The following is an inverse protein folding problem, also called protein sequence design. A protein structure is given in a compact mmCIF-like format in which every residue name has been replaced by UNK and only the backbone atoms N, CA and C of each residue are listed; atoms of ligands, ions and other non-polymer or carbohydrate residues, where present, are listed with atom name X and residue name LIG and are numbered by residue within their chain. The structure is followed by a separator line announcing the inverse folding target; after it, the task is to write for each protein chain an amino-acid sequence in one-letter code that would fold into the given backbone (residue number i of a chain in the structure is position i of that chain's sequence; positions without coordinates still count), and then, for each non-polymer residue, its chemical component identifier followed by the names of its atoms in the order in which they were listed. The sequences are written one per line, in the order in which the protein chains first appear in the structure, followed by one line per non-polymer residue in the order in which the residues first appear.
data_IF_920469577387
#
_entry.id   IF_920469577387
#
_cell.length_a   1.000
_cell.length_b   1.000
_cell.length_c   1.000
_cell.angle_alpha   90.00
_cell.angle_beta   90.00
_cell.angle_gamma   90.00
#
_symmetry.space_group_name_H-M   'P 1'
#
loop_
_entity.id
_entity.type
_entity.pdbx_description
1 polymer ?
#
# COMPACT_ATOMS: atom_id res chain seq x y z
N UNK A 1 -29.56 -11.61 -12.29
CA UNK A 1 -29.35 -10.26 -13.05
C UNK A 1 -28.06 -10.27 -13.66
N UNK A 2 -27.21 -9.66 -14.39
CA UNK A 2 -26.07 -9.67 -15.34
C UNK A 2 -25.11 -8.68 -14.05
N UNK A 3 -24.42 -9.94 -14.37
CA UNK A 3 -22.78 -9.65 -13.63
C UNK A 3 -22.17 -8.10 -13.36
N UNK A 4 -22.63 -7.34 -12.79
CA UNK A 4 -21.88 -5.84 -12.65
C UNK A 4 -20.40 -5.71 -13.55
N UNK A 5 -20.65 -4.68 -14.31
CA UNK A 5 -19.60 -4.24 -14.57
C UNK A 5 -18.83 -3.31 -14.31
N UNK A 6 -17.34 -3.50 -14.62
CA UNK A 6 -16.65 -2.39 -14.79
C UNK A 6 -16.25 -2.38 -12.67
N UNK A 7 -16.16 -3.72 -12.17
CA UNK A 7 -16.22 -3.44 -10.57
C UNK A 7 -14.89 -3.00 -9.76
N UNK A 8 -14.34 -2.11 -9.27
CA UNK A 8 -13.20 -2.02 -8.77
C UNK A 8 -13.16 -0.74 -8.05
N UNK A 9 -12.54 0.75 -8.00
CA UNK A 9 -12.45 1.79 -6.88
C UNK A 9 -13.12 2.91 -7.71
N UNK A 10 -14.06 3.26 -7.48
CA UNK A 10 -15.12 4.40 -7.09
C UNK A 10 -14.57 5.61 -6.59
N UNK A 11 -13.97 5.84 -5.44
CA UNK A 11 -13.06 7.05 -4.62
C UNK A 11 -12.12 6.33 -3.75
N UNK A 12 -11.23 7.26 -3.67
CA UNK A 12 -10.44 6.59 -2.73
C UNK A 12 -9.91 7.97 -1.37
N UNK A 13 -9.73 7.53 -0.34
CA UNK A 13 -8.90 9.00 0.79
C UNK A 13 -7.80 8.17 1.36
N UNK A 14 -6.52 8.73 1.88
CA UNK A 14 -5.96 8.71 2.59
C UNK A 14 -5.94 9.47 3.54
N UNK A 15 -5.53 9.24 4.89
CA UNK A 15 -5.38 9.69 5.97
C UNK A 15 -3.75 9.73 6.27
N UNK A 16 -2.87 10.37 6.12
CA UNK A 16 -1.36 10.69 6.89
C UNK A 16 -1.16 11.47 8.36
N UNK A 17 -0.46 10.98 9.48
CA UNK A 17 -0.58 11.97 10.38
C UNK A 17 0.13 13.66 10.11
N UNK A 18 -0.23 14.34 10.73
CA UNK A 18 -0.17 16.04 10.75
C UNK A 18 1.36 16.18 10.47
N UNK A 19 2.32 15.19 11.54
CA UNK A 19 3.14 15.90 11.52
C UNK A 19 4.36 14.46 10.64
N UNK A 20 5.75 15.13 10.76
CA UNK A 20 6.59 14.23 9.61
C UNK A 20 8.06 14.65 9.79
N UNK A 21 8.86 13.56 9.72
CA UNK A 21 10.58 13.81 10.34
C UNK A 21 11.08 13.97 9.26
N UNK A 22 11.78 14.96 8.95
CA UNK A 22 13.12 15.33 8.12
C UNK A 22 14.17 14.05 7.78
N UNK A 23 14.15 13.37 6.97
CA UNK A 23 15.71 12.35 6.51
C UNK A 23 16.74 12.69 6.84
N UNK A 24 16.98 14.04 6.19
CA UNK A 24 18.44 14.99 6.08
C UNK A 24 18.67 15.20 7.84
N UNK A 25 17.45 15.54 8.84
CA UNK A 25 18.13 15.59 10.17
C UNK A 25 18.26 14.37 10.82
N UNK A 26 17.12 13.53 10.50
CA UNK A 26 17.14 12.32 11.07
C UNK A 26 18.95 11.31 10.63
N UNK A 27 19.25 11.97 9.29
CA UNK A 27 20.97 10.81 9.20
C UNK A 27 21.64 11.75 9.99
N UNK A 28 21.69 13.11 10.25
CA UNK A 28 22.52 13.92 11.07
C UNK A 28 22.20 13.53 12.75
N UNK A 29 20.91 13.01 13.46
CA UNK A 29 20.95 12.61 14.43
C UNK A 29 21.48 11.18 15.22
N UNK A 30 21.10 10.58 14.03
CA UNK A 30 22.07 9.12 14.15
C UNK A 30 23.71 8.87 13.63
N UNK A 31 24.13 9.80 13.25
CA UNK A 31 25.38 10.18 12.89
C UNK A 31 25.81 9.41 11.61
N UNK A 32 25.07 8.84 10.96
CA UNK A 32 25.26 8.56 9.60
C UNK A 32 25.59 9.51 8.73
N UNK A 33 25.86 8.86 7.60
CA UNK A 33 26.51 9.73 6.07
C UNK A 33 25.70 10.66 5.48
N UNK A 34 25.60 11.73 5.35
CA UNK A 34 24.49 12.28 4.56
C UNK A 34 24.36 11.66 3.58
N UNK A 35 23.13 11.69 2.68
CA UNK A 35 22.26 11.01 1.54
C UNK A 35 21.96 9.45 2.03
N UNK A 36 22.56 8.60 3.34
CA UNK A 36 22.33 7.53 3.68
C UNK A 36 20.51 6.90 3.34
N UNK A 37 19.69 8.14 3.68
CA UNK A 37 18.32 7.48 4.03
C UNK A 37 17.68 8.61 2.69
N UNK A 38 18.46 9.88 1.96
CA UNK A 38 17.57 10.33 1.28
C UNK A 38 18.14 10.37 -0.24
N UNK A 39 19.16 9.56 -0.77
CA UNK A 39 19.49 9.23 -1.59
C UNK A 39 19.81 7.17 -1.80
N UNK A 40 20.37 6.92 -0.33
CA UNK A 40 20.37 5.82 -0.57
C UNK A 40 19.04 5.20 -0.60
N UNK A 41 17.72 5.62 0.28
CA UNK A 41 16.65 4.79 0.40
C UNK A 41 15.73 5.46 -0.28
N UNK A 42 16.32 6.83 -0.97
CA UNK A 42 15.07 7.82 -1.67
C UNK A 42 13.86 8.68 -0.54
N UNK A 43 14.19 8.57 0.55
CA UNK A 43 13.09 9.08 1.30
C UNK A 43 13.25 10.24 1.82
N UNK A 44 12.27 11.05 1.62
CA UNK A 44 12.47 12.39 2.06
C UNK A 44 11.82 13.06 3.77
N UNK A 45 10.61 12.55 3.91
CA UNK A 45 10.00 12.56 5.21
C UNK A 45 9.68 11.07 5.54
N UNK A 46 9.40 10.94 6.92
CA UNK A 46 8.94 9.79 7.79
C UNK A 46 7.45 10.33 8.36
N UNK A 47 6.48 9.64 8.50
CA UNK A 47 5.32 10.10 9.39
C UNK A 47 5.67 9.12 10.41
N UNK A 48 4.93 9.67 11.88
CA UNK A 48 4.90 9.22 12.73
C UNK A 48 3.49 9.15 13.34
N UNK A 49 3.22 8.68 14.03
CA UNK A 49 1.67 8.93 15.07
C UNK A 49 2.50 9.06 16.61
N UNK A 50 2.22 9.70 17.28
CA UNK A 50 1.86 9.76 19.03
C UNK A 50 1.13 9.18 19.53
N UNK A 51 0.84 9.02 21.14
CA UNK A 51 0.20 7.74 21.17
C UNK A 51 -1.40 8.28 21.70
N UNK A 52 -1.53 9.59 21.01
CA UNK A 52 -3.18 9.81 20.22
C UNK A 52 -3.79 9.21 19.10
N UNK A 53 -2.64 8.37 18.13
CA UNK A 53 -3.32 8.00 16.93
C UNK A 53 -2.71 6.64 17.18
N UNK A 54 -4.06 5.42 16.88
CA UNK A 54 -3.92 4.25 16.97
C UNK A 54 -4.26 3.56 15.19
N UNK A 55 -4.26 2.50 14.89
CA UNK A 55 -4.87 1.78 13.66
C UNK A 55 -6.56 2.41 13.77
N UNK A 56 -6.99 2.45 14.67
CA UNK A 56 -8.41 2.62 14.66
C UNK A 56 -8.78 4.18 14.48
N UNK A 57 -7.71 5.00 15.20
CA UNK A 57 -7.93 6.17 14.53
C UNK A 57 -7.61 6.85 13.66
N UNK A 58 -6.63 6.29 12.74
CA UNK A 58 -5.92 6.61 11.67
C UNK A 58 -7.65 5.82 10.61
N UNK A 59 -7.81 5.20 10.95
CA UNK A 59 -8.95 4.24 9.90
C UNK A 59 -10.53 5.39 10.28
N UNK A 60 -11.14 5.62 11.13
CA UNK A 60 -12.08 6.36 11.42
C UNK A 60 -12.13 7.36 10.79
N UNK A 61 -10.85 8.10 10.68
CA UNK A 61 -10.45 9.40 10.02
C UNK A 61 -10.62 9.33 8.70
N UNK A 62 -9.78 8.42 8.12
CA UNK A 62 -9.60 8.31 6.44
C UNK A 62 -11.52 8.07 6.30
N UNK A 63 -12.31 6.94 6.63
CA UNK A 63 -13.59 6.51 6.33
C UNK A 63 -14.13 8.04 6.75
N UNK A 64 -14.95 8.52 7.61
CA UNK A 64 -15.22 9.80 7.87
C UNK A 64 -14.79 11.00 6.44
N UNK A 65 -13.64 10.81 6.44
CA UNK A 65 -13.25 11.86 5.43
C UNK A 65 -13.82 11.15 3.86
N UNK A 66 -13.26 9.80 3.77
CA UNK A 66 -14.25 9.58 2.42
C UNK A 66 -15.49 9.50 2.26
N UNK A 67 -16.44 9.63 3.69
CA UNK A 67 -17.87 9.90 3.70
C UNK A 67 -18.17 10.95 3.31
N UNK A 68 -17.60 12.16 4.04
CA UNK A 68 -17.84 13.43 3.94
C UNK A 68 -17.45 14.65 2.45
N UNK A 69 -16.05 13.53 1.95
CA UNK A 69 -15.80 14.42 0.83
C UNK A 69 -16.47 13.95 -0.44
N UNK A 70 -16.95 12.39 -0.56
CA UNK A 70 -17.66 11.87 -1.82
C UNK A 70 -19.26 11.68 -1.69
N UNK A 71 -19.47 12.75 -0.43
CA UNK A 71 -21.01 12.79 -0.38
C UNK A 71 -21.52 10.91 -0.91
N UNK A 72 -21.04 10.10 0.28
CA UNK A 72 -21.81 9.13 0.14
C UNK A 72 -22.31 8.80 1.47
N UNK A 73 -23.77 8.50 1.05
CA UNK A 73 -24.90 8.03 2.07
C UNK A 73 -24.33 6.71 2.70
N UNK A 74 -23.83 6.78 4.16
CA UNK A 74 -23.52 5.32 4.82
C UNK A 74 -24.44 4.07 4.78
N UNK A 75 -25.92 4.56 4.32
CA UNK A 75 -26.77 3.62 4.31
C UNK A 75 -26.58 2.97 3.00
N UNK A 76 -25.97 3.17 1.84
CA UNK A 76 -25.38 2.63 0.53
C UNK A 76 -24.07 1.82 0.38
N UNK A 77 -23.96 1.50 1.72
CA UNK A 77 -22.34 0.38 2.14
C UNK A 77 -22.77 -0.74 2.62
N UNK A 78 -22.74 -2.00 2.03
CA UNK A 78 -23.08 -3.27 1.95
C UNK A 78 -21.56 -3.94 2.80
N UNK A 79 -20.65 -3.82 2.58
CA UNK A 79 -19.74 -4.74 3.09
C UNK A 79 -18.43 -3.47 3.52
N UNK A 80 -17.87 -3.40 4.26
CA UNK A 80 -16.53 -3.06 5.31
C UNK A 80 -15.26 -3.72 5.60
N UNK A 81 -14.54 -3.62 5.15
CA UNK A 81 -13.30 -4.95 5.19
C UNK A 81 -11.71 -4.13 5.50
N UNK A 82 -11.18 -4.17 6.59
CA UNK A 82 -9.66 -3.67 6.94
C UNK A 82 -9.02 -4.37 6.67
N UNK A 83 -7.72 -4.38 6.18
CA UNK A 83 -6.13 -5.01 6.06
C UNK A 83 -5.85 -4.26 6.90
N UNK A 84 -5.00 -4.79 8.17
CA UNK A 84 -4.26 -4.18 8.62
C UNK A 84 -3.28 -5.14 9.29
N UNK A 85 -1.51 -4.72 9.30
CA UNK A 85 -0.89 -5.85 10.34
C UNK A 85 -0.42 -5.14 11.93
N UNK A 86 -1.20 -4.10 12.19
CA UNK A 86 -1.08 -3.24 13.19
C UNK A 86 -2.59 -3.35 14.13
N UNK A 87 -2.13 -5.16 14.43
CA UNK A 87 -3.46 -5.55 15.79
C UNK A 87 -3.00 -4.80 16.94
N UNK A 88 -4.54 -4.04 17.51
CA UNK A 88 -4.62 -3.59 18.99
C UNK A 88 -4.87 -4.40 19.80
N UNK A 89 -5.52 -5.40 19.31
CA UNK A 89 -6.34 -6.43 20.18
C UNK A 89 -6.64 -7.63 19.51
N UNK A 90 -6.39 -9.29 19.91
CA UNK A 90 -6.56 -10.06 18.96
C UNK A 90 -7.32 -10.99 18.71
N UNK A 91 -8.56 -10.48 18.97
CA UNK A 91 -10.29 -11.24 18.49
C UNK A 91 -11.06 -10.38 18.13
N UNK A 92 -11.24 -8.68 18.34
CA UNK A 92 -11.88 -7.28 18.21
C UNK A 92 -11.27 -6.85 17.27
N UNK A 93 -11.88 -6.90 16.11
CA UNK A 93 -11.71 -6.34 14.61
C UNK A 93 -11.48 -4.83 14.95
N UNK A 94 -10.47 -4.03 14.12
CA UNK A 94 -10.97 -2.75 13.38
C UNK A 94 -12.00 -2.26 12.79
N UNK A 95 -12.32 -3.12 12.03
CA UNK A 95 -13.91 -2.98 11.17
C UNK A 95 -15.17 -2.76 12.08
N UNK A 96 -14.88 -3.31 13.28
CA UNK A 96 -15.65 -3.54 14.43
C UNK A 96 -15.91 -2.00 15.38
N UNK A 97 -14.95 -1.30 15.38
CA UNK A 97 -14.89 0.13 15.75
C UNK A 97 -15.33 0.86 14.79
N UNK A 98 -14.97 0.81 13.30
CA UNK A 98 -15.32 2.06 12.29
C UNK A 98 -17.33 1.46 12.33
N UNK A 99 -17.35 0.73 12.90
CA UNK A 99 -19.29 0.37 12.53
C UNK A 99 -19.80 1.84 13.32
N UNK A 100 -19.08 2.26 14.28
CA UNK A 100 -19.75 3.95 15.07
C UNK A 100 -20.01 4.42 13.90
N UNK A 101 -19.48 4.72 12.84
CA UNK A 101 -19.54 6.04 12.20
C UNK A 101 -21.07 5.27 11.30
N UNK A 102 -21.25 3.99 11.26
CA UNK A 102 -22.55 3.79 10.55
C UNK A 102 -23.85 3.39 11.18
N UNK A 103 -23.57 3.20 13.05
CA UNK A 103 -24.76 2.61 13.63
C UNK A 103 -25.65 4.22 13.95
N UNK A 104 -25.26 5.50 14.37
CA UNK A 104 -25.92 7.19 13.99
C UNK A 104 -26.90 6.83 12.64
N UNK A 105 -26.71 6.47 11.74
CA UNK A 105 -27.53 6.50 10.29
C UNK A 105 -28.34 4.62 10.21
N UNK A 106 -28.41 4.16 11.25
CA UNK A 106 -29.05 3.06 11.42
C UNK A 106 -28.77 1.50 10.79
N UNK A 107 -27.29 1.58 9.98
CA UNK A 107 -26.69 0.98 8.85
C UNK A 107 -25.84 0.13 9.69
N UNK A 108 -26.30 -0.97 10.35
CA UNK A 108 -25.52 -2.47 11.13
C UNK A 108 -25.51 -3.40 10.10
N UNK A 109 -25.96 -3.60 9.30
CA UNK A 109 -25.90 -4.85 8.21
C UNK A 109 -24.62 -4.51 7.25
N UNK A 110 -23.10 -4.62 7.89
CA UNK A 110 -22.20 -4.63 6.87
C UNK A 110 -21.70 -5.94 7.01
N UNK A 111 -21.13 -6.73 5.65
CA UNK A 111 -20.10 -7.51 5.89
C UNK A 111 -18.78 -7.43 5.94
N UNK A 112 -18.21 -8.23 5.96
CA UNK A 112 -16.34 -8.08 6.08
C UNK A 112 -15.89 -7.90 7.69
N UNK A 113 -15.02 -8.14 7.95
CA UNK A 113 -13.79 -8.45 8.98
C UNK A 113 -13.00 -7.20 9.21
N UNK A 114 -11.82 -7.68 9.44
CA UNK A 114 -10.30 -7.67 9.45
C UNK A 114 -9.64 -8.75 8.51
N UNK A 115 -8.51 -8.60 8.18
CA UNK A 115 -7.77 -9.57 7.26
C UNK A 115 -6.18 -9.62 7.58
N UNK A 116 -5.38 -10.36 7.83
CA UNK A 116 -3.98 -9.88 8.31
C UNK A 116 -2.88 -10.65 7.30
N UNK A 117 -2.13 -10.55 7.05
CA UNK A 117 -0.91 -10.99 6.45
C UNK A 117 0.14 -9.96 5.68
N UNK A 118 1.11 -9.46 6.99
CA UNK A 118 1.93 -7.78 6.88
C UNK A 118 1.18 -7.36 5.79
N UNK A 119 1.90 -6.31 4.76
CA UNK A 119 1.47 -5.65 4.12
C UNK A 119 0.55 -5.73 3.28
N UNK A 120 0.40 -7.27 2.81
CA UNK A 120 -0.77 -7.67 1.90
C UNK A 120 -2.12 -7.35 1.80
N UNK A 121 -2.46 -7.72 3.62
CA UNK A 121 -3.68 -7.70 4.03
C UNK A 121 -5.18 -6.24 3.38
N UNK A 122 -4.32 -5.26 3.08
CA UNK A 122 -5.68 -4.69 2.17
C UNK A 122 -5.88 -5.00 1.07
N UNK A 123 -4.83 -5.98 -0.02
CA UNK A 123 -4.65 -6.37 -0.93
C UNK A 123 -6.27 -7.33 -1.25
N UNK A 124 -5.56 -8.68 -0.15
CA UNK A 124 -6.73 -9.45 0.26
C UNK A 124 -8.09 -8.83 0.43
N UNK A 125 -8.43 -7.64 1.09
CA UNK A 125 -9.68 -6.83 1.60
C UNK A 125 -10.13 -6.60 0.19
N UNK A 126 -9.49 -5.95 -0.72
CA UNK A 126 -9.72 -5.30 -2.05
C UNK A 126 -10.50 -6.35 -2.95
N UNK A 127 -9.70 -7.47 -3.04
CA UNK A 127 -9.86 -8.91 -3.25
C UNK A 127 -11.27 -9.21 -2.95
N UNK A 128 -11.52 -9.36 -1.77
CA UNK A 128 -12.78 -9.84 -1.03
C UNK A 128 -13.92 -8.61 -1.03
N UNK A 129 -13.62 -7.94 -0.85
CA UNK A 129 -14.90 -6.54 -1.63
C UNK A 129 -15.33 -6.84 -3.28
N UNK A 130 -14.49 -6.55 -4.36
CA UNK A 130 -14.58 -7.15 -5.56
C UNK A 130 -15.24 -8.46 -5.79
N UNK A 131 -14.61 -9.45 -5.07
CA UNK A 131 -15.47 -10.36 -5.35
C UNK A 131 -16.85 -11.00 -4.59
N UNK A 132 -17.10 -9.95 -3.56
CA UNK A 132 -18.41 -9.76 -2.89
C UNK A 132 -19.37 -8.99 -4.22
N UNK A 133 -18.99 -8.34 -4.71
CA UNK A 133 -19.86 -7.15 -5.51
C UNK A 133 -20.52 -8.28 -6.55
N UNK A 134 -19.14 -9.15 -6.98
CA UNK A 134 -19.33 -9.97 -8.37
C UNK A 134 -20.03 -10.73 -7.83
N UNK A 135 -20.14 -10.90 -6.51
CA UNK A 135 -20.84 -12.33 -5.99
C UNK A 135 -22.69 -12.58 -6.16
N UNK A 136 -23.09 -13.63 -5.79
CA UNK A 136 -24.82 -13.81 -6.16
C UNK A 136 -25.26 -13.69 -4.53
N UNK A 137 -24.21 -13.10 -3.73
CA UNK A 137 -24.79 -12.47 -2.17
C UNK A 137 -24.61 -11.07 -1.96
N UNK A 138 -24.19 -10.34 -3.07
CA UNK A 138 -24.19 -8.72 -3.47
C UNK A 138 -26.07 -8.40 -3.57
N UNK A 139 -25.60 -7.23 -3.00
CA UNK A 139 -27.13 -6.44 -2.43
C UNK A 139 -27.52 -4.99 -3.20
N UNK A 140 -26.22 -4.70 -3.77
CA UNK A 140 -26.49 -3.67 -4.49
C UNK A 140 -25.80 -2.81 -4.54
N UNK A 141 -25.33 -2.94 -2.79
CA UNK A 141 -24.47 -1.76 -2.06
C UNK A 141 -23.57 -1.41 -2.70
N UNK A 142 -22.29 -0.56 -2.20
CA UNK A 142 -21.06 -0.21 -2.46
C UNK A 142 -20.63 -1.12 -1.00
N UNK A 143 -19.01 -1.55 -1.56
CA UNK A 143 -18.13 -1.84 -0.14
C UNK A 143 -16.84 -0.84 0.38
N UNK A 144 -16.47 -0.70 1.39
CA UNK A 144 -15.35 0.47 1.65
C UNK A 144 -14.60 -0.72 2.15
N UNK A 145 -13.37 -0.79 1.94
CA UNK A 145 -12.16 -1.35 2.00
C UNK A 145 -11.10 0.07 2.32
N UNK A 146 -10.43 -0.78 3.80
CA UNK A 146 -9.28 0.33 4.39
C UNK A 146 -7.78 -0.65 4.94
N UNK A 147 -7.09 0.13 4.25
CA UNK A 147 -5.98 -0.21 4.92
C UNK A 147 -4.62 0.80 5.71
N UNK A 148 -4.80 -0.03 7.00
CA UNK A 148 -3.99 1.10 7.81
C UNK A 148 -3.11 0.50 8.85
N UNK A 149 -2.18 1.13 8.81
CA UNK A 149 -1.20 0.46 9.80
C UNK A 149 -0.23 1.79 10.31
N UNK A 150 0.25 1.30 11.29
CA UNK A 150 1.75 2.26 11.78
C UNK A 150 3.24 1.16 11.83
N UNK A 151 3.99 1.37 11.14
CA UNK A 151 5.17 0.45 10.56
C UNK A 151 6.45 1.73 11.98
N UNK A 152 6.70 0.74 12.81
CA UNK A 152 7.57 0.89 13.55
C UNK A 152 8.72 -0.04 13.25
N UNK A 153 9.97 0.41 13.71
CA UNK A 153 11.41 -0.37 13.64
C UNK A 153 12.40 -0.34 14.65
N UNK A 154 12.68 -1.29 15.83
CA UNK A 154 13.64 -0.77 16.52
C UNK A 154 15.15 -0.51 16.47
N UNK A 155 15.25 -1.26 15.22
CA UNK A 155 17.35 -1.67 14.68
C UNK A 155 17.19 -0.26 14.49
N UNK A 156 18.32 0.96 14.43
CA UNK A 156 18.61 1.92 14.12
C UNK A 156 18.75 2.19 12.37
N UNK A 157 18.87 0.94 11.85
CA UNK A 157 19.11 1.28 10.60
C UNK A 157 17.96 0.66 9.80
N UNK A 158 16.67 0.33 10.11
CA UNK A 158 15.34 0.43 9.77
C UNK A 158 14.49 1.34 10.32
N UNK A 159 14.36 1.97 11.40
CA UNK A 159 13.82 3.04 11.85
C UNK A 159 13.55 3.77 10.52
N UNK A 160 14.23 4.32 9.40
CA UNK A 160 14.11 5.73 8.76
C UNK A 160 13.09 5.04 7.41
N UNK A 161 12.71 3.60 7.45
CA UNK A 161 11.49 3.13 6.86
C UNK A 161 9.97 2.92 7.53
N UNK A 162 10.39 3.03 8.71
CA UNK A 162 9.12 3.34 9.38
C UNK A 162 7.90 4.24 8.35
N UNK A 163 7.04 4.30 9.67
CA UNK A 163 5.70 5.10 8.47
C UNK A 163 4.42 5.08 9.40
N UNK A 164 3.84 6.09 8.49
CA UNK A 164 1.80 5.55 9.43
C UNK A 164 0.93 6.53 8.37
N UNK A 165 -0.16 5.55 8.14
CA UNK A 165 -1.19 6.21 7.36
C UNK A 165 -2.06 5.34 7.21
N UNK A 166 -3.66 5.47 6.34
CA UNK A 166 -4.40 4.57 6.17
C UNK A 166 -4.91 5.23 4.91
N UNK A 167 -5.53 4.64 4.26
CA UNK A 167 -5.85 4.48 2.91
C UNK A 167 -7.80 3.95 2.77
N UNK A 168 -8.60 3.94 2.84
CA UNK A 168 -10.06 3.96 2.34
C UNK A 168 -10.46 4.51 0.89
N UNK A 169 -10.70 3.30 0.32
CA UNK A 169 -11.01 2.70 -1.12
C UNK A 169 -12.71 2.39 -0.45
N UNK A 170 -13.79 3.15 -1.79
CA UNK A 170 -15.16 3.06 -2.41
C UNK A 170 -15.35 1.82 -3.33
N UNK A 171 -15.36 0.56 -3.19
CA UNK A 171 -15.20 -0.25 -4.14
C UNK A 171 -16.85 -0.70 -4.39
N UNK A 172 -17.34 -0.47 -6.29
CA UNK A 172 -18.78 -0.87 -6.38
C UNK A 172 -18.66 -1.32 -8.10
N UNK A 173 -19.09 -1.62 -8.50
CA UNK A 173 -19.62 -1.14 -10.20
C UNK A 173 -19.29 0.02 -11.33
N UNK A 174 -19.22 -0.08 -11.82
CA UNK A 174 -18.79 1.37 -12.75
C UNK A 174 -18.15 2.59 -12.38
N UNK A 175 -16.60 1.62 -11.74
CA UNK A 175 -15.02 1.95 -11.22
C UNK A 175 -14.84 3.15 -12.02
N UNK A 176 -14.21 4.03 -11.32
CA UNK A 176 -12.74 4.73 -12.00
C UNK A 176 -11.70 4.04 -12.05
N UNK A 177 -11.55 2.87 -11.60
CA UNK A 177 -10.66 2.42 -11.53
C UNK A 177 -10.86 1.10 -11.26
N UNK A 178 -10.91 0.04 -12.82
CA UNK A 178 -11.63 -0.91 -12.88
C UNK A 178 -10.43 -2.32 -12.42
N UNK A 179 -10.80 -3.17 -11.47
CA UNK A 179 -10.36 -4.30 -12.08
C UNK A 179 -10.34 -5.42 -12.56
N UNK A 180 -8.85 -5.86 -13.48
CA UNK A 180 -9.52 -6.62 -14.46
C UNK A 180 -9.02 -8.09 -13.83
N UNK A 181 -9.77 -8.80 -13.63
CA UNK A 181 -9.60 -10.43 -12.87
C UNK A 181 -8.98 -11.36 -14.28
N UNK A 182 -8.43 -10.70 -15.23
CA UNK A 182 -7.83 -11.49 -16.02
C UNK A 182 -5.75 -11.55 -16.03
N UNK A 183 -6.16 -9.76 -15.65
CA UNK A 183 -4.45 -9.57 -15.05
C UNK A 183 -4.13 -9.89 -13.63
N UNK A 184 -4.45 -10.97 -13.18
CA UNK A 184 -4.23 -11.33 -11.98
C UNK A 184 -2.75 -12.60 -11.30
N UNK A 185 -1.71 -12.41 -11.55
CA UNK A 185 -0.32 -13.76 -10.87
C UNK A 185 -0.63 -13.31 -9.42
N UNK A 186 -0.39 -14.56 -8.77
CA UNK A 186 -0.55 -14.94 -7.17
C UNK A 186 0.67 -15.65 -7.03
N UNK A 187 1.56 -15.46 -5.80
CA UNK A 187 2.46 -16.22 -5.18
C UNK A 187 2.49 -15.76 -3.89
N UNK A 188 2.23 -16.91 -2.87
CA UNK A 188 2.54 -17.52 -1.59
C UNK A 188 3.07 -18.44 -0.95
N UNK A 189 3.93 -18.51 -0.33
CA UNK A 189 5.20 -19.50 0.24
C UNK A 189 5.38 -18.79 1.88
N UNK A 190 5.95 -20.21 2.39
CA UNK A 190 6.33 -19.91 3.77
C UNK A 190 8.04 -19.13 3.80
N UNK A 191 7.88 -18.12 4.86
CA UNK A 191 8.77 -17.50 4.67
C UNK A 191 9.28 -17.11 6.75
N UNK A 192 10.41 -16.56 6.98
CA UNK A 192 10.48 -15.69 8.06
C UNK A 192 11.43 -14.38 7.95
N UNK A 193 10.95 -13.78 7.03
CA UNK A 193 11.37 -12.87 6.41
C UNK A 193 11.85 -11.32 7.12
N UNK A 194 10.07 -11.21 7.54
CA UNK A 194 9.74 -10.49 8.75
C UNK A 194 8.52 -10.78 9.14
N UNK A 195 8.07 -10.98 10.70
CA UNK A 195 7.27 -10.99 11.41
C UNK A 195 6.98 -10.65 12.41
N UNK A 196 5.90 -11.00 13.04
CA UNK A 196 5.78 -10.00 14.93
C UNK A 196 5.21 -11.03 15.59
N UNK A 197 6.28 -11.85 16.07
CA UNK A 197 6.14 -12.77 17.28
C UNK A 197 5.87 -12.13 18.89
N UNK A 198 6.14 -11.23 18.81
CA UNK A 198 6.12 -11.38 20.73
C UNK A 198 5.09 -10.00 20.49
N UNK A 199 4.08 -10.74 20.94
CA UNK A 199 2.74 -9.91 21.36
C UNK A 199 2.75 -8.59 22.44
N UNK A 200 3.85 -8.56 23.25
CA UNK A 200 4.09 -7.29 23.88
C UNK A 200 5.23 -6.61 23.49
N UNK A 201 5.67 -6.78 22.43
CA UNK A 201 6.17 -5.64 21.66
C UNK A 201 5.49 -4.83 20.18
N UNK A 202 5.58 -4.06 19.90
CA UNK A 202 5.14 -3.83 18.10
C UNK A 202 5.97 -3.45 17.25
N UNK A 203 7.63 -4.31 17.77
CA UNK A 203 8.27 -4.01 16.95
C UNK A 203 8.09 -5.59 16.38
N UNK A 204 8.57 -5.81 14.34
CA UNK A 204 8.95 -6.63 14.30
C UNK A 204 10.31 -7.44 14.44
N UNK A 205 10.62 -8.47 13.82
CA UNK A 205 11.71 -9.34 13.83
C UNK A 205 12.21 -8.92 12.22
N UNK A 206 13.36 -9.03 11.52
CA UNK A 206 13.23 -8.58 10.49
C UNK A 206 15.05 -9.05 9.67
N UNK A 207 14.51 -10.01 8.96
CA UNK A 207 15.89 -10.40 8.30
C UNK A 207 15.80 -9.34 7.11
N UNK A 208 17.12 -8.20 7.24
CA UNK A 208 16.31 -6.93 6.00
C UNK A 208 17.14 -7.80 4.58
N UNK A 209 18.16 -8.93 4.74
CA UNK A 209 18.67 -9.10 3.22
C UNK A 209 17.69 -10.27 2.66
N UNK A 210 16.86 -11.43 3.61
CA UNK A 210 16.41 -12.13 3.57
C UNK A 210 15.19 -11.81 2.95
N UNK A 211 14.39 -10.31 3.38
CA UNK A 211 12.78 -9.66 3.13
C UNK A 211 13.43 -8.88 1.65
N UNK A 212 14.12 -8.45 0.99
CA UNK A 212 14.76 -8.47 -0.27
C UNK A 212 14.13 -9.41 -1.38
N UNK A 213 15.36 -10.43 -0.84
CA UNK A 213 15.19 -11.55 -2.02
C UNK A 213 13.61 -12.47 -1.73
N UNK A 214 12.69 -12.34 -0.91
CA UNK A 214 11.45 -12.43 -0.48
C UNK A 214 10.71 -11.61 -1.47
N UNK A 215 10.75 -10.35 -1.78
CA UNK A 215 9.81 -9.37 -2.39
C UNK A 215 10.27 -9.62 -4.13
N UNK A 216 11.58 -10.00 -4.14
CA UNK A 216 12.08 -10.23 -5.63
C UNK A 216 11.64 -11.08 -6.04
N UNK A 217 12.13 -12.23 -5.27
CA UNK A 217 11.59 -13.77 -5.96
C UNK A 217 9.73 -14.01 -5.98
N UNK A 218 9.13 -12.78 -5.12
CA UNK A 218 7.87 -13.11 -5.35
C UNK A 218 7.67 -12.28 -6.35
N UNK A 219 7.47 -11.47 -6.83
CA UNK A 219 7.45 -10.04 -7.91
C UNK A 219 7.89 -11.38 -9.01
N UNK A 220 9.09 -12.07 -9.10
CA UNK A 220 9.58 -13.25 -10.60
C UNK A 220 8.27 -14.35 -10.35
N UNK A 221 7.39 -14.59 -9.34
CA UNK A 221 6.71 -16.06 -9.44
C UNK A 221 5.39 -15.42 -9.74
N UNK A 222 5.01 -14.11 -9.34
CA UNK A 222 4.06 -13.26 -9.61
C UNK A 222 3.51 -13.00 -11.13
N UNK A 223 4.95 -12.38 -11.76
CA UNK A 223 5.38 -12.07 -13.25
C UNK A 223 4.46 -13.39 -13.93
N UNK A 224 5.42 -14.63 -13.59
CA UNK A 224 5.29 -15.97 -14.27
C UNK A 224 3.61 -16.57 -14.18
N UNK A 225 2.83 -16.56 -13.06
CA UNK A 225 1.99 -16.71 -12.88
C UNK A 225 0.74 -15.95 -13.32
N UNK A 226 1.04 -14.67 -13.48
CA UNK A 226 0.62 -13.82 -14.59
C UNK A 226 0.03 -13.81 -16.06
N UNK A 227 1.68 -14.54 -16.42
CA UNK A 227 1.40 -14.97 -17.72
C UNK A 227 0.90 -16.02 -18.40
N UNK A 228 1.26 -17.24 -17.17
CA UNK A 228 0.14 -18.74 -17.24
C UNK A 228 -1.21 -18.51 -17.34
N UNK A 229 -1.67 -17.64 -16.65
CA UNK A 229 -3.04 -17.85 -16.41
C UNK A 229 -3.81 -16.71 -17.08
N UNK A 230 -3.08 -15.90 -18.29
CA UNK A 230 -3.51 -15.29 -19.37
C UNK A 230 -3.08 -16.20 -20.23
N UNK A 231 -2.38 -16.63 -20.70
CA UNK A 231 -2.65 -17.98 -21.46
C UNK A 231 -3.87 -19.05 -21.25
N UNK A 232 -3.59 -19.58 -20.54
CA UNK A 232 -4.88 -20.12 -19.60
C UNK A 232 -6.28 -19.61 -20.18
N UNK A 233 -6.41 -18.75 -19.76
CA UNK A 233 -7.72 -18.10 -20.29
C UNK A 233 -7.88 -17.75 -22.07
N UNK A 234 -6.49 -17.37 -22.23
CA UNK A 234 -6.91 -17.03 -23.94
C UNK A 234 -7.21 -18.73 -24.70
N UNK A 235 -6.84 -19.77 -24.04
CA UNK A 235 -6.86 -21.04 -24.37
C UNK A 235 -8.73 -21.23 -24.08
N UNK A 236 -9.13 -20.83 -23.11
CA UNK A 236 -10.26 -21.49 -22.64
C UNK A 236 -11.60 -20.13 -23.87
N UNK A 237 -10.88 -19.31 -24.14
CA UNK A 237 -11.72 -18.33 -25.18
C UNK A 237 -11.76 -18.72 -26.53
N UNK A 238 -10.67 -19.44 -26.84
CA UNK A 238 -10.26 -19.88 -28.15
C UNK A 238 -9.33 -18.55 -28.92
N UNK A 239 -8.65 -17.55 -28.49
CA UNK A 239 -7.88 -16.89 -28.61
C UNK A 239 -6.74 -17.05 -29.71
N UNK A 240 -6.59 -16.56 -30.21
CA UNK A 240 -5.48 -17.27 -31.74
C UNK A 240 -3.90 -17.04 -30.48
N UNK A 241 -2.82 -17.78 -30.49
CA UNK A 241 -1.74 -17.71 -30.22
C UNK A 241 -0.90 -16.45 -30.08
N UNK A 242 -0.98 -15.97 -31.66
CA UNK A 242 0.09 -14.44 -31.93
C UNK A 242 -0.65 -13.77 -31.03
N UNK A 243 -2.25 -13.64 -30.43
CA UNK A 243 -2.66 -12.36 -29.67
C UNK A 243 -2.83 -12.42 -28.38
N UNK A 244 -1.59 -13.30 -27.71
CA UNK A 244 -1.76 -13.79 -26.40
C UNK A 244 -0.56 -13.13 -26.23
N UNK A 245 -0.54 -12.19 -24.80
CA UNK A 245 0.38 -11.30 -24.72
C UNK A 245 1.80 -11.97 -24.16
N UNK A 246 2.81 -11.92 -24.75
CA UNK A 246 4.11 -12.56 -23.95
C UNK A 246 5.09 -12.07 -22.80
N UNK A 247 4.98 -10.46 -22.70
CA UNK A 247 5.79 -9.62 -21.91
C UNK A 247 4.48 -8.86 -20.51
N UNK A 248 5.04 -9.07 -19.52
CA UNK A 248 4.39 -8.18 -18.85
C UNK A 248 4.50 -6.67 -18.66
N UNK A 249 5.69 -6.50 -18.95
CA UNK A 249 5.48 -4.95 -18.75
C UNK A 249 4.88 -4.02 -20.13
N UNK A 250 4.43 -5.00 -21.09
CA UNK A 250 3.43 -4.82 -22.45
C UNK A 250 2.17 -4.50 -21.92
N UNK A 251 1.74 -4.81 -20.84
CA UNK A 251 0.27 -5.18 -20.11
C UNK A 251 -0.08 -4.01 -19.58
N UNK A 252 0.91 -2.92 -19.24
CA UNK A 252 0.91 -1.81 -18.48
C UNK A 252 1.28 -0.91 -19.12
N UNK A 253 0.52 0.34 -18.63
CA UNK A 253 0.90 1.57 -19.01
C UNK A 253 1.74 2.20 -17.75
N UNK A 254 1.33 2.18 -16.93
CA UNK A 254 1.58 2.77 -15.33
C UNK A 254 1.53 1.16 -14.54
N UNK A 255 3.02 1.56 -13.98
CA UNK A 255 3.00 0.34 -12.28
C UNK A 255 2.89 1.28 -11.11
N UNK A 256 2.51 0.78 -9.83
CA UNK A 256 2.51 0.98 -8.89
C UNK A 256 2.82 -0.14 -7.89
N UNK A 257 3.85 -0.10 -6.97
CA UNK A 257 4.19 -0.93 -5.85
C UNK A 257 4.12 -0.57 -4.51
N UNK A 258 4.36 -1.72 -3.84
CA UNK A 258 4.12 -1.76 -2.40
C UNK A 258 5.44 -0.97 -2.10
N UNK A 259 5.94 0.60 -1.42
CA UNK A 259 7.12 0.90 -1.24
C UNK A 259 7.81 0.83 0.32
N UNK A 260 8.43 -0.01 0.23
CA UNK A 260 8.80 0.37 1.48
C UNK A 260 10.15 1.15 1.72
N UNK A 261 10.86 1.68 0.42
CA UNK A 261 11.61 2.34 -0.44
C UNK A 261 11.51 2.53 -1.82
N UNK A 262 12.07 4.17 -2.02
CA UNK A 262 12.07 4.35 -3.26
C UNK A 262 12.97 3.17 -4.26
N UNK A 263 14.18 2.80 -3.50
CA UNK A 263 15.36 2.24 -3.87
C UNK A 263 14.61 0.69 -4.45
N UNK A 264 13.66 -0.07 -3.68
CA UNK A 264 13.47 -1.48 -3.87
C UNK A 264 12.45 -0.94 -5.11
N UNK A 265 11.52 0.18 -5.33
CA UNK A 265 10.60 -0.03 -6.69
C UNK A 265 11.75 0.06 -7.98
N UNK A 266 13.00 1.03 -7.78
CA UNK A 266 13.22 1.14 -8.97
C UNK A 266 14.05 -0.45 -9.42
N UNK A 267 14.29 -1.06 -8.40
CA UNK A 267 15.32 -2.17 -8.61
C UNK A 267 14.15 -3.39 -9.22
N UNK A 268 12.73 -3.52 -8.46
CA UNK A 268 11.76 -4.06 -8.87
C UNK A 268 10.55 -3.93 -10.66
N UNK A 269 10.98 -2.85 -10.72
CA UNK A 269 10.33 -2.23 -12.23
C UNK A 269 11.87 -3.14 -13.24
N UNK A 270 12.93 -2.29 -12.71
CA UNK A 270 14.37 -3.35 -13.88
C UNK A 270 13.82 -4.79 -13.51
N UNK A 271 13.79 -5.69 -12.28
CA UNK A 271 13.54 -6.99 -12.53
C UNK A 271 12.14 -7.46 -13.51
N UNK A 272 11.10 -6.78 -13.60
CA UNK A 272 10.15 -6.90 -14.33
C UNK A 272 10.35 -6.92 -15.94
N UNK A 273 11.54 -6.52 -16.44
CA UNK A 273 12.07 -6.36 -17.64
C UNK A 273 12.75 -6.99 -17.74
N UNK A 274 13.92 -7.50 -17.06
CA UNK A 274 14.54 -9.23 -16.75
C UNK A 274 13.40 -9.98 -16.91
N UNK A 275 12.59 -10.41 -16.66
CA UNK A 275 11.97 -11.36 -16.72
C UNK A 275 11.55 -11.44 -17.61
N UNK A 276 11.07 -10.54 -18.52
CA UNK A 276 10.45 -10.12 -20.00
C UNK A 276 11.50 -10.16 -20.98
N UNK A 277 12.94 -9.74 -20.67
CA UNK A 277 13.80 -10.42 -21.34
C UNK A 277 14.21 -11.61 -21.36
N UNK A 278 14.11 -12.78 -20.38
CA UNK A 278 14.76 -13.70 -20.13
C UNK A 278 13.28 -15.26 -20.59
N UNK A 279 12.20 -14.57 -20.92
CA UNK A 279 11.04 -15.22 -21.88
C UNK A 279 10.87 -15.19 -23.30
N UNK A 280 11.60 -13.74 -23.52
CA UNK A 280 11.63 -13.49 -24.81
C UNK A 280 12.46 -14.64 -26.13
N UNK A 281 12.13 -15.08 -27.21
CA UNK A 281 12.82 -15.28 -28.31
C UNK A 281 14.03 -14.29 -28.79
N UNK A 282 13.25 -12.76 -28.81
CA UNK A 282 14.03 -11.85 -29.42
C UNK A 282 15.12 -11.44 -28.68
N UNK A 283 16.25 -11.41 -29.69
CA UNK A 283 17.50 -11.15 -28.96
C UNK A 283 17.72 -9.32 -28.82
N UNK A 284 16.84 -8.90 -29.87
CA UNK A 284 16.79 -7.11 -29.50
C UNK A 284 16.25 -6.77 -28.18
N UNK A 285 15.57 -7.63 -27.56
CA UNK A 285 15.34 -7.80 -26.06
C UNK A 285 16.75 -7.08 -25.27
N UNK A 286 17.95 -7.94 -25.44
CA UNK A 286 19.08 -8.10 -24.67
C UNK A 286 19.87 -6.67 -24.76
N UNK A 287 19.55 -5.74 -25.90
CA UNK A 287 20.64 -4.99 -26.10
C UNK A 287 20.49 -4.26 -25.22
N UNK A 288 21.98 -3.99 -24.65
CA UNK A 288 22.39 -2.77 -23.59
C UNK A 288 22.36 -3.75 -22.46
N UNK A 289 21.85 -4.99 -22.53
CA UNK A 289 21.95 -5.65 -21.41
C UNK A 289 23.36 -6.98 -21.81
N UNK A 290 24.02 -7.11 -20.53
CA UNK A 290 25.15 -8.06 -20.99
C UNK A 290 25.06 -9.22 -20.59
N UNK A 291 25.57 -10.17 -21.71
CA UNK A 291 25.01 -11.38 -22.73
C UNK A 291 25.43 -12.65 -20.75
N UNK A 292 26.42 -12.32 -19.87
CA UNK A 292 26.59 -12.83 -18.84
C UNK A 292 25.14 -13.11 -17.86
N UNK A 293 24.39 -12.02 -18.04
CA UNK A 293 23.16 -11.88 -16.80
C UNK A 293 22.54 -12.57 -17.44
N UNK A 294 22.02 -13.32 -18.98
CA UNK A 294 21.52 -14.53 -19.25
C UNK A 294 21.34 -15.73 -19.14
N UNK A 295 22.86 -16.00 -18.04
CA UNK A 295 23.45 -17.31 -17.47
C UNK A 295 23.23 -17.45 -16.47
N UNK A 296 22.59 -16.53 -16.10
CA UNK A 296 22.42 -16.78 -14.22
C UNK A 296 21.31 -17.58 -13.78
N UNK A 297 21.59 -18.32 -13.26
CA UNK A 297 20.22 -19.13 -12.35
C UNK A 297 19.64 -18.20 -10.91
N UNK A 298 18.38 -18.48 -11.34
CA UNK A 298 17.22 -17.90 -10.63
C UNK A 298 17.81 -17.16 -9.49
N UNK A 299 18.62 -18.31 -8.18
CA UNK A 299 19.04 -18.18 -6.95
C UNK A 299 20.36 -17.00 -7.11
N UNK A 300 21.45 -16.96 -8.16
CA UNK A 300 22.23 -16.05 -8.59
C UNK A 300 21.94 -15.00 -8.87
N UNK A 301 20.74 -14.82 -9.24
CA UNK A 301 20.31 -13.52 -10.15
C UNK A 301 19.45 -12.51 -9.05
N UNK A 302 19.23 -13.27 -8.42
CA UNK A 302 18.78 -12.56 -6.94
C UNK A 302 19.71 -12.36 -5.67
N UNK A 303 21.21 -12.75 -5.67
CA UNK A 303 22.53 -12.57 -5.11
C UNK A 303 23.17 -11.17 -5.67
N UNK A 304 23.08 -11.30 -6.88
CA UNK A 304 24.22 -10.68 -7.34
C UNK A 304 23.27 -9.24 -7.89
N UNK A 305 24.66 -8.03 -7.75
CA UNK A 305 23.99 -6.94 -7.55
C UNK A 305 24.46 -6.10 -9.16
N UNK A 306 24.69 -6.97 -10.10
CA UNK A 306 24.99 -6.78 -11.13
C UNK A 306 23.85 -6.68 -12.39
N UNK A 307 22.96 -7.67 -12.32
CA UNK A 307 21.72 -7.64 -12.66
C UNK A 307 20.64 -6.47 -12.63
N UNK A 308 20.96 -5.96 -11.45
CA UNK A 308 20.22 -5.08 -10.69
C UNK A 308 20.84 -3.45 -10.82
N UNK A 309 21.89 -3.29 -10.71
CA UNK A 309 22.28 -1.92 -11.15
C UNK A 309 21.86 -1.69 -12.87
N UNK A 310 22.59 -2.87 -13.50
CA UNK A 310 22.76 -2.62 -14.94
C UNK A 310 20.88 -2.34 -15.22
N UNK A 311 20.00 -2.97 -14.50
CA UNK A 311 18.33 -3.21 -15.35
C UNK A 311 17.84 -1.73 -14.88
N UNK A 312 18.38 -1.30 -13.59
CA UNK A 312 18.03 0.09 -12.92
C UNK A 312 18.04 0.88 -14.14
N UNK A 313 19.73 1.37 -14.54
CA UNK A 313 20.22 2.17 -15.53
C UNK A 313 19.39 1.80 -16.98
N UNK A 314 19.26 0.93 -17.45
CA UNK A 314 18.34 0.57 -18.59
C UNK A 314 16.97 1.28 -18.76
N UNK A 315 16.51 0.65 -18.10
CA UNK A 315 15.14 1.22 -17.78
C UNK A 315 14.79 2.38 -17.04
N UNK A 316 15.13 3.49 -17.04
CA UNK A 316 15.37 4.42 -16.22
C UNK A 316 14.52 5.53 -16.95
N UNK A 317 14.57 5.88 -17.91
CA UNK A 317 13.35 6.72 -18.57
C UNK A 317 12.20 5.85 -18.79
N UNK A 318 11.66 4.91 -18.81
CA UNK A 318 10.22 4.12 -18.86
C UNK A 318 9.91 4.01 -17.06
N UNK A 319 10.77 4.08 -16.41
CA UNK A 319 10.36 4.27 -14.86
C UNK A 319 10.00 5.63 -14.54
N UNK A 320 11.19 6.87 -14.82
CA UNK A 320 10.41 8.15 -14.74
C UNK A 320 9.10 8.60 -15.32
N UNK A 321 8.73 7.63 -16.28
CA UNK A 321 7.74 8.35 -16.90
C UNK A 321 6.45 7.32 -16.09
N UNK A 322 6.88 5.75 -15.83
CA UNK A 322 6.00 5.24 -15.78
C UNK A 322 5.35 4.55 -13.82
N UNK A 323 6.55 5.09 -13.39
CA UNK A 323 6.88 4.62 -11.96
C UNK A 323 7.39 5.64 -10.82
N UNK A 324 8.21 6.37 -11.61
CA UNK A 324 7.99 7.73 -10.75
C UNK A 324 7.15 8.52 -10.13
N UNK A 325 6.01 8.41 -10.65
CA UNK A 325 5.11 9.75 -9.84
C UNK A 325 4.08 8.40 -8.94
N UNK A 326 4.25 7.40 -8.90
CA UNK A 326 3.46 6.59 -7.83
C UNK A 326 4.60 6.50 -6.16
N UNK A 327 5.95 7.15 -6.36
CA UNK A 327 6.64 6.92 -5.60
C UNK A 327 6.69 8.76 -5.05
N UNK A 328 6.28 9.50 -5.70
CA UNK A 328 6.31 10.68 -5.44
C UNK A 328 5.64 11.36 -3.68
N UNK A 329 4.53 10.63 -3.34
CA UNK A 329 3.59 10.33 -2.07
C UNK A 329 4.81 9.69 -1.25
N UNK A 330 4.97 8.55 -1.19
CA UNK A 330 5.26 7.74 -0.17
C UNK A 330 6.85 7.81 -0.07
N UNK A 331 7.93 8.75 -0.78
CA UNK A 331 8.79 9.28 -0.48
C UNK A 331 8.73 10.80 0.55
N UNK A 332 7.79 10.90 0.68
CA UNK A 332 7.43 12.06 1.63
C UNK A 332 6.81 11.68 2.88
N UNK A 333 6.37 10.45 2.92
CA UNK A 333 5.84 9.30 4.19
C UNK A 333 6.45 8.51 5.77
N UNK A 334 7.25 7.87 3.98
CA UNK A 334 7.71 6.46 4.64
C UNK A 334 7.03 5.61 4.29
N UNK A 335 7.25 4.28 4.96
CA UNK A 335 6.47 2.91 4.59
C UNK A 335 4.96 2.71 5.71
N UNK A 336 4.16 2.65 4.86
CA UNK A 336 2.21 2.32 5.34
C UNK A 336 2.10 1.01 5.43
N UNK A 337 3.16 0.09 5.49
CA UNK A 337 2.30 -1.12 5.33
C UNK A 337 1.59 -1.64 4.37
N UNK A 338 0.34 -2.37 4.42
CA UNK A 338 -1.04 -2.36 3.85
C UNK A 338 -1.56 -1.19 3.20
N UNK A 339 -1.75 0.28 3.51
CA UNK A 339 -1.89 1.12 3.09
C UNK A 339 -0.84 1.90 1.70
N UNK A 340 0.28 1.29 1.55
CA UNK A 340 1.38 1.69 1.28
C UNK A 340 1.86 1.22 -0.89
N UNK A 341 0.74 0.51 -0.87
CA UNK A 341 0.40 -0.19 -2.79
C UNK A 341 -0.68 1.09 -3.22
N UNK A 342 -1.35 1.11 -2.30
CA UNK A 342 -2.56 1.98 -2.40
C UNK A 342 -2.47 3.40 -2.69
N UNK A 343 -1.44 3.90 -1.35
CA UNK A 343 -0.76 5.27 -1.42
C UNK A 343 -0.15 5.28 -2.43
N UNK A 344 1.13 4.17 -3.40
CA UNK A 344 1.64 4.22 -4.55
C UNK A 344 0.23 4.72 -5.71
N UNK A 345 -0.46 4.12 -5.43
CA UNK A 345 -2.14 4.26 -6.96
C UNK A 345 -2.50 6.10 -6.46
N UNK A 346 -2.88 6.24 -5.39
CA UNK A 346 -2.94 7.42 -5.11
C UNK A 346 -2.01 8.46 -5.18
N UNK A 347 -0.92 8.55 -4.92
CA UNK A 347 0.31 9.38 -5.57
C UNK A 347 0.68 9.13 -7.41
N UNK A 348 0.27 8.14 -7.98
CA UNK A 348 0.26 7.67 -8.93
C UNK A 348 -0.73 9.02 -9.86
N UNK A 349 -1.90 8.94 -9.83
CA UNK A 349 -2.99 9.16 -10.21
C UNK A 349 -2.77 10.45 -10.00
N UNK A 350 -2.38 11.11 -8.85
CA UNK A 350 -2.12 12.75 -8.59
C UNK A 350 -0.76 13.32 -9.04
N UNK A 351 -0.27 12.33 -9.76
CA UNK A 351 0.68 12.71 -10.44
C UNK A 351 1.42 12.86 -11.53
N UNK A 352 0.26 12.13 -12.42
CA UNK A 352 0.49 11.93 -14.26
C UNK A 352 -0.88 12.54 -15.05
N UNK A 353 -0.58 12.97 -16.38
CA UNK A 353 -1.90 13.67 -16.83
C UNK A 353 -3.08 13.13 -17.32
N UNK A 354 -3.91 13.27 -16.21
CA UNK A 354 -5.30 12.56 -15.78
C UNK A 354 -6.17 12.76 -17.70
N UNK A 355 -5.71 13.59 -17.98
CA UNK A 355 -6.55 13.51 -19.56
C UNK A 355 -6.04 12.35 -20.50
N UNK A 356 -4.90 12.53 -20.25
CA UNK A 356 -4.18 11.34 -21.55
C UNK A 356 -4.19 10.13 -20.81
N UNK A 357 -4.66 9.62 -19.23
CA UNK A 357 -4.72 8.68 -18.56
C UNK A 357 -6.18 7.37 -19.28
N UNK A 358 -7.24 8.13 -19.44
CA UNK A 358 -8.39 7.29 -19.34
C UNK A 358 -8.04 6.56 -20.56
N UNK A 359 -8.36 5.30 -20.06
CA UNK A 359 -8.34 3.51 -20.99
C UNK A 359 -7.09 2.94 -20.63
N UNK A 360 -6.02 3.44 -19.96
CA UNK A 360 -4.63 2.98 -20.08
C UNK A 360 -5.01 2.18 -18.60
N UNK A 361 -3.95 1.12 -18.67
CA UNK A 361 -4.11 0.00 -17.74
C UNK A 361 -2.77 0.65 -16.15
N UNK A 362 -3.07 0.15 -15.65
CA UNK A 362 -2.05 0.58 -14.18
C UNK A 362 -1.86 -1.19 -13.58
N UNK A 363 -0.53 -1.37 -13.92
CA UNK A 363 0.00 -2.59 -13.14
C UNK A 363 0.42 -2.68 -11.36
N UNK A 364 0.13 -3.27 -10.76
CA UNK A 364 0.21 -3.16 -9.19
C UNK A 364 0.85 -4.50 -8.79
N UNK A 365 1.76 -4.47 -7.87
CA UNK A 365 2.58 -5.33 -6.91
C UNK A 365 2.18 -4.81 -5.48
N UNK A 366 1.70 -6.15 -4.87
CA UNK A 366 1.16 -6.17 -3.19
C UNK A 366 2.10 -7.33 -2.76
N UNK A 367 2.60 -6.74 -1.62
CA UNK A 367 3.72 -7.83 -1.03
C UNK A 367 3.51 -7.56 0.39
N UNK A 368 3.54 -8.76 1.14
CA UNK A 368 3.40 -8.90 2.65
C UNK A 368 4.16 -10.34 2.82
N UNK A 369 5.20 -9.77 3.78
CA UNK A 369 6.35 -11.11 4.21
C UNK A 369 6.06 -12.10 4.83
N UNK A 370 6.13 -13.32 4.78
CA UNK A 370 5.20 -14.29 5.65
C UNK A 370 5.59 -15.41 4.70
N UNK A 371 5.27 -15.54 3.25
CA UNK A 371 4.92 -14.39 1.86
C UNK A 371 3.59 -14.58 1.39
N UNK A 372 2.81 -13.53 1.52
CA UNK A 372 1.86 -13.44 0.30
C UNK A 372 1.66 -12.47 -0.76
N UNK A 373 1.57 -12.00 -1.58
CA UNK A 373 2.18 -11.23 -2.92
C UNK A 373 0.89 -11.37 -4.16
N UNK A 374 0.76 -10.23 -5.00
CA UNK A 374 0.36 -10.34 -5.65
C UNK A 374 0.29 -9.21 -6.76
N UNK A 375 0.82 -9.45 -8.45
CA UNK A 375 1.01 -8.76 -9.46
C UNK A 375 -1.19 -8.41 -10.29
N UNK A 376 -1.07 -7.31 -10.30
CA UNK A 376 -2.69 -7.60 -10.69
C UNK A 376 -2.70 -6.11 -11.91
N UNK A 377 -4.07 -6.35 -12.45
CA UNK A 377 -4.15 -4.98 -13.31
C UNK A 377 -5.07 -4.21 -13.12
N UNK A 378 -5.31 -2.64 -13.03
CA UNK A 378 -6.60 -1.58 -13.02
C UNK A 378 -6.27 -1.10 -13.75
N UNK A 379 -7.77 -0.57 -14.51
CA UNK A 379 -7.65 0.10 -15.97
C UNK A 379 -8.56 0.82 -15.55
N UNK A 380 -7.78 2.13 -15.67
CA UNK A 380 -9.18 3.81 -15.86
C UNK A 380 -9.87 3.23 -16.80
N UNK A 381 -10.97 3.41 -15.98
CA UNK A 381 -12.42 3.84 -16.70
C UNK A 381 -13.65 4.64 -17.22
N UNK A 382 -12.60 5.82 -16.26
CA UNK A 382 -13.59 7.19 -15.92
C UNK A 382 -12.51 8.38 -15.66
N UNK A 383 -13.16 9.47 -15.63
CA UNK A 383 -12.43 10.53 -14.91
C UNK A 383 -11.87 10.59 -13.87
N UNK A 384 -10.22 10.76 -13.52
CA UNK A 384 -9.92 11.08 -12.23
C UNK A 384 -9.89 12.16 -12.02
N UNK A 385 -10.10 13.62 -12.59
CA UNK A 385 -9.81 14.81 -12.12
C UNK A 385 -10.63 15.36 -10.29
N UNK A 386 -12.05 14.70 -10.81
CA UNK A 386 -12.32 15.13 -9.25
C UNK A 386 -12.17 14.50 -7.73
N UNK A 387 -11.71 13.35 -8.08
CA UNK A 387 -11.06 12.30 -7.33
C UNK A 387 -9.89 12.73 -6.58
N UNK A 388 -8.64 13.01 -7.71
CA UNK A 388 -7.57 13.49 -7.37
C UNK A 388 -7.59 14.68 -6.46
N UNK A 389 -8.41 15.79 -6.79
CA UNK A 389 -8.70 17.33 -6.45
C UNK A 389 -9.39 17.15 -5.05
N UNK A 390 -10.27 16.06 -4.96
CA UNK A 390 -10.71 16.13 -3.35
C UNK A 390 -9.89 15.78 -2.33
N UNK A 391 -8.90 14.73 -3.07
CA UNK A 391 -7.87 14.07 -2.22
C UNK A 391 -7.17 14.89 -1.80
N UNK A 392 -6.94 16.10 -2.68
CA UNK A 392 -5.97 17.01 -2.57
C UNK A 392 -4.36 16.65 -2.39
N UNK A 393 -3.41 15.19 -2.32
CA UNK A 393 -2.55 14.90 -2.11
C UNK A 393 -1.22 16.09 -1.30
N UNK A 394 -0.86 16.31 -2.83
CA UNK A 394 0.25 16.56 -2.39
C UNK A 394 0.23 17.76 -1.81
N UNK A 395 -0.51 18.94 -1.81
CA UNK A 395 -0.55 19.56 -0.82
C UNK A 395 -1.08 19.74 0.67
N UNK A 396 -1.96 18.68 0.88
CA UNK A 396 -1.67 18.28 2.28
C UNK A 396 -0.33 17.59 2.82
N UNK A 397 0.40 17.32 2.01
CA UNK A 397 1.84 16.87 2.42
C UNK A 397 2.44 17.93 3.10
N UNK A 398 2.33 18.97 1.94
CA UNK A 398 3.29 20.19 2.40
C UNK A 398 2.62 21.05 3.89
N UNK A 399 1.57 21.06 4.44
CA UNK A 399 1.00 21.56 5.20
C UNK A 399 1.54 20.76 6.44
N UNK A 400 2.01 19.58 6.68
CA UNK A 400 2.44 18.89 7.72
C UNK A 400 3.85 19.65 8.63
N UNK A 401 3.14 19.55 10.05
CA UNK A 401 4.25 19.94 10.51
C UNK A 401 5.73 19.20 10.46
N UNK A 402 6.53 19.40 10.24
CA UNK A 402 8.49 19.34 10.09
C UNK A 402 9.28 19.09 11.72
N UNK A 403 8.68 17.49 12.15
CA UNK A 403 9.19 17.69 13.58
C UNK A 403 10.72 17.29 13.52
N UNK A 404 11.68 17.94 14.53
CA UNK A 404 12.82 17.58 15.14
C UNK A 404 12.86 15.81 15.62
N UNK A 405 14.06 15.82 15.10
CA UNK A 405 14.64 14.68 15.65
C UNK A 405 14.12 13.97 17.25
N UNK A 406 14.53 14.87 17.83
CA UNK A 406 14.12 14.80 19.58
C UNK A 406 12.68 14.79 19.67
N UNK A 407 11.50 15.64 19.05
CA UNK A 407 10.09 15.23 19.29
C UNK A 407 9.41 13.79 18.43
N UNK A 408 10.34 13.19 17.49
CA UNK A 408 10.38 12.29 17.01
C UNK A 408 10.56 10.85 18.44
N UNK A 409 11.72 11.28 18.59
CA UNK A 409 12.30 10.52 20.00
C UNK A 409 10.73 10.15 20.79
N UNK A 410 10.41 11.47 21.43
CA UNK A 410 9.17 11.33 22.40
C UNK A 410 7.99 10.77 22.15
N UNK A 411 7.89 10.78 20.68
CA UNK A 411 6.49 10.46 19.97
C UNK A 411 6.94 8.72 20.52
N UNK A 412 8.04 8.64 19.73
CA UNK A 412 8.26 7.25 20.17
C UNK A 412 8.05 6.13 21.52
N UNK A 413 9.00 7.44 22.24
CA UNK A 413 8.74 7.30 23.92
C UNK A 413 7.31 6.85 24.42
N UNK A 414 6.40 7.77 23.94
CA UNK A 414 4.91 7.78 24.22
C UNK A 414 4.17 6.52 23.68
N UNK A 415 4.60 6.14 22.88
CA UNK A 415 4.38 4.69 22.16
C UNK A 415 4.48 4.08 22.45
N UNK A 416 5.79 4.00 22.90
CA UNK A 416 6.51 2.49 23.92
C UNK A 416 5.82 2.13 24.74
N UNK A 417 5.52 3.29 25.64
CA UNK A 417 4.40 3.31 26.98
C UNK A 417 3.08 3.03 26.87
N UNK A 418 2.12 3.47 25.92
CA UNK A 418 1.10 3.30 25.26
C UNK A 418 0.79 2.19 24.87
N UNK A 419 1.49 1.10 24.47
CA UNK A 419 1.32 -0.05 23.74
C UNK A 419 0.97 -1.05 24.90
N UNK A 420 0.14 -1.97 24.72
CA UNK A 420 -0.54 -2.92 25.81
C UNK A 420 -1.11 -2.24 26.98
N UNK A 421 -0.94 -0.91 27.38
CA UNK A 421 -1.09 -0.16 28.59
C UNK A 421 -3.09 -0.25 28.31
N UNK A 422 -2.89 -0.19 29.88
CA UNK A 422 -4.97 0.27 30.23
C UNK A 422 -4.93 1.09 31.48
N UNK A 423 -5.82 2.03 31.69
CA UNK A 423 -5.57 2.98 32.66
C UNK A 423 -5.15 4.13 32.38
N UNK A 424 -5.19 4.28 31.45
CA UNK A 424 -4.20 4.98 30.29
C UNK A 424 -4.92 6.24 29.76
N UNK A 425 -4.19 7.93 30.01
CA UNK A 425 -4.90 8.82 29.02
C UNK A 425 -3.35 9.19 28.14
N UNK A 426 -3.49 9.25 26.60
CA UNK A 426 -2.46 9.61 25.82
C UNK A 426 -2.34 10.76 26.42
N UNK A 427 -0.97 11.34 26.35
CA UNK A 427 -0.06 12.74 26.65
C UNK A 427 0.43 13.30 25.64
N UNK A 428 0.26 13.13 24.45
CA UNK A 428 0.74 13.63 23.19
C UNK A 428 -0.19 14.52 22.91
N UNK A 429 0.60 15.37 22.11
CA UNK A 429 -0.45 17.43 22.15
C UNK A 429 -1.65 17.10 21.42
N UNK A 430 -2.68 17.41 21.37
CA UNK A 430 -4.03 17.12 20.37
C UNK A 430 -3.92 18.28 19.42
N UNK A 431 -3.09 19.52 19.50
CA UNK A 431 -2.65 20.78 18.54
C UNK A 431 -1.98 20.28 17.42
N UNK A 432 -1.26 19.51 17.29
CA UNK A 432 -0.60 18.85 16.27
C UNK A 432 -1.35 17.97 14.79
N UNK A 433 -2.63 18.18 15.58
CA UNK A 433 -3.65 16.81 15.05
C UNK A 433 -4.12 17.85 14.02
N UNK A 434 -4.33 17.55 12.58
CA UNK A 434 -5.32 18.29 12.04
C UNK A 434 -6.49 18.35 12.10
N UNK A 435 -7.79 19.33 11.67
CA UNK A 435 -9.11 19.14 12.12
C UNK A 435 -9.92 18.14 11.34
N UNK A 436 -10.31 17.18 11.68
CA UNK A 436 -11.47 16.43 11.62
C UNK A 436 -10.57 14.88 12.17
N UNK A 437 -9.37 15.30 12.27
CA UNK A 437 -8.27 13.90 12.81
C UNK A 437 -9.26 12.98 13.94
N UNK A 438 -9.49 11.84 13.92
CA UNK A 438 -10.17 11.48 14.93
C UNK A 438 -8.68 11.15 15.73
N UNK A 439 -9.00 10.94 17.16
CA UNK A 439 -7.67 10.56 18.40
C UNK A 439 -8.12 9.85 19.52
N UNK A 440 -6.75 9.16 20.07
CA UNK A 440 -7.34 8.35 21.39
C UNK A 440 -7.60 9.68 22.32
N UNK A 441 -8.46 9.29 23.21
CA UNK A 441 -8.85 10.38 23.85
C UNK A 441 -8.69 9.61 25.49
N UNK A 442 -8.71 8.25 25.66
CA UNK A 442 -8.46 7.63 26.76
C UNK A 442 -9.09 5.53 26.28
N UNK A 443 -8.33 5.06 27.21
CA UNK A 443 -8.17 3.83 27.54
C UNK A 443 -8.35 2.99 29.08
N UNK A 444 -9.70 2.95 29.33
CA UNK A 444 -10.42 2.67 30.77
C UNK A 444 -9.03 1.32 31.33
N UNK A 445 -9.60 1.00 32.23
CA UNK A 445 -9.07 -0.31 33.13
C UNK A 445 -9.13 -1.48 32.62
N UNK A 446 -10.27 -1.39 31.77
CA UNK A 446 -10.65 -2.97 31.13
C UNK A 446 -10.29 -2.85 29.54
N UNK A 447 -9.44 -1.83 29.23
CA UNK A 447 -8.99 -1.80 27.58
C UNK A 447 -9.80 -1.08 26.84
N UNK A 448 -10.89 -0.31 27.47
CA UNK A 448 -12.00 -0.39 26.41
C UNK A 448 -11.12 1.44 25.64
N UNK A 449 -11.01 1.66 24.65
CA UNK A 449 -10.77 2.72 24.07
C UNK A 449 -11.65 3.62 23.54
N UNK A 450 -11.79 4.92 23.90
CA UNK A 450 -12.27 6.12 23.42
C UNK A 450 -11.95 7.07 22.54
N UNK A 451 -12.67 7.34 21.26
CA UNK A 451 -12.35 8.37 20.53
C UNK A 451 -12.74 9.66 20.84
N UNK A 452 -12.10 10.46 20.04
CA UNK A 452 -12.48 11.82 19.82
C UNK A 452 -12.77 12.90 18.62
N UNK A 453 -12.80 13.54 18.37
CA UNK A 453 -12.38 14.19 16.87
C UNK A 453 -11.63 15.94 16.74
N UNK A 454 -10.71 15.60 16.12
CA UNK A 454 -10.07 17.15 16.92
C UNK A 454 -11.04 18.46 16.04
N UNK A 455 -11.81 19.41 16.40
CA UNK A 455 -12.38 20.38 15.95
C UNK A 455 -11.43 21.07 15.13
#
# INVERSE_FOLDING_TARGET
MAYPKNVGIKAMEIYVPAQCLDQTLFEKHQGVSAGKYTIGLGLQYMNFCTDREDVCSLALTAVSSLLRKFDIDPNSIGRLEVGTESSIDKAKSVKSVLTTLFEPHGNTSLEGIDTIHACYGGTNALFNAVNWVESRSWDGRDAIVVASDIALYKEAASRPTGGAGCVAMLVGPNALLSLDPGLKGVYMTHAYDFYKPDTKVEFPIVNGHESIGCYIGALDACHKNLLERIEARSKLNGDEPSSVPKKVLELFDYMAFHTPNYKLVSKSFGRLKYNDCLISTDDAEWVGIPDELRKLSHSESLKDKTPEKTLVSITKDEFKKRVEPCIAGPSLCGNMYTGSLYFSLISLISNIDLKAAEGKTIGLFSFGSGIASSLFGMKITGDLIDLVQKVNLMDRLKQRHIATPEEYEEACALRKNAYGAKDFKPLGDVNFLAPGTYYLENVNDVYRRTYAIKQ
#
